data_IF_042012152436
#
_entry.id   IF_042012152436
#
_cell.length_a   1.000
_cell.length_b   1.000
_cell.length_c   1.000
_cell.angle_alpha   90.00
_cell.angle_beta   90.00
_cell.angle_gamma   90.00
#
_symmetry.space_group_name_H-M   'P 1'
#
loop_
_entity.id
_entity.type
_entity.pdbx_description
1 polymer ?
#
# COMPACT_ATOMS: atom_id res chain seq x y z
N UNK A 1 26.49 -13.98 -0.04
CA UNK A 1 25.73 -12.80 -0.80
C UNK A 1 24.08 -13.76 -0.09
N UNK A 2 23.04 -12.85 0.37
CA UNK A 2 22.06 -12.99 1.30
C UNK A 2 20.76 -13.07 -0.10
N UNK A 3 20.03 -13.72 0.14
CA UNK A 3 18.52 -13.34 -0.69
C UNK A 3 17.60 -12.75 0.75
N UNK A 4 17.65 -13.13 1.91
CA UNK A 4 17.04 -12.84 2.33
C UNK A 4 16.67 -11.27 2.83
N UNK A 5 15.12 -10.55 2.95
CA UNK A 5 14.69 -9.35 3.54
C UNK A 5 15.26 -8.90 4.70
N UNK A 6 15.42 -7.78 4.70
CA UNK A 6 16.09 -7.24 6.06
C UNK A 6 14.73 -7.38 6.87
N UNK A 7 14.83 -6.89 7.97
CA UNK A 7 13.46 -7.09 9.29
C UNK A 7 12.48 -5.46 9.09
N UNK A 8 13.38 -4.62 8.44
CA UNK A 8 12.73 -3.38 8.07
C UNK A 8 11.47 -3.76 6.33
N UNK A 9 12.43 -4.66 5.59
CA UNK A 9 11.77 -4.38 4.61
C UNK A 9 10.89 -5.89 4.69
N UNK A 10 10.71 -6.84 5.43
CA UNK A 10 9.63 -8.31 6.16
C UNK A 10 8.76 -7.44 6.75
N UNK A 11 8.82 -6.25 7.54
CA UNK A 11 8.00 -5.76 8.05
C UNK A 11 6.94 -4.73 7.19
N UNK A 12 7.44 -3.83 6.21
CA UNK A 12 7.28 -3.31 5.25
C UNK A 12 6.03 -4.26 4.20
N UNK A 13 6.72 -5.09 4.04
CA UNK A 13 5.58 -6.27 3.10
C UNK A 13 4.64 -6.30 3.86
N UNK A 14 4.86 -7.13 4.83
CA UNK A 14 4.01 -7.53 5.82
C UNK A 14 2.99 -6.30 6.05
N UNK A 15 3.12 -5.12 6.35
CA UNK A 15 2.08 -3.66 6.12
C UNK A 15 1.39 -3.67 4.83
N UNK A 16 2.03 -4.09 3.73
CA UNK A 16 1.38 -3.73 2.57
C UNK A 16 0.59 -4.52 2.08
N UNK A 17 0.64 -6.10 2.15
CA UNK A 17 0.22 -7.23 2.68
C UNK A 17 -0.99 -7.02 2.84
N UNK A 18 -1.40 -6.78 4.29
CA UNK A 18 -2.61 -6.62 5.00
C UNK A 18 -3.39 -5.58 4.51
N UNK A 19 -2.68 -4.28 3.91
CA UNK A 19 -3.55 -3.03 3.80
C UNK A 19 -3.97 -3.61 2.62
N UNK A 20 -3.68 -4.33 1.50
CA UNK A 20 -3.66 -5.07 0.26
C UNK A 20 -5.26 -5.74 0.50
N UNK A 21 -4.95 -7.16 1.23
CA UNK A 21 -6.08 -7.63 1.79
C UNK A 21 -7.92 -7.00 2.43
N UNK A 22 -7.27 -6.06 3.37
CA UNK A 22 -8.28 -5.07 4.05
C UNK A 22 -8.95 -3.68 3.22
N UNK A 23 -8.11 -3.44 2.73
CA UNK A 23 -8.89 -2.05 1.82
C UNK A 23 -8.68 -1.92 0.11
N UNK A 24 -7.90 -3.18 -0.03
CA UNK A 24 -7.89 -2.90 -2.24
C UNK A 24 -8.72 -4.37 -2.61
N UNK A 25 -8.38 -5.31 -2.23
CA UNK A 25 -8.62 -6.55 -2.59
C UNK A 25 -10.26 -6.70 -2.57
N UNK A 26 -11.33 -5.98 -1.15
CA UNK A 26 -12.75 -6.28 -1.58
C UNK A 26 -13.29 -4.78 -2.97
N UNK A 27 -12.76 -4.52 -3.24
CA UNK A 27 -13.08 -3.22 -3.89
C UNK A 27 -12.49 -3.05 -5.79
N UNK A 28 -11.30 -4.08 -5.73
CA UNK A 28 -10.58 -4.21 -6.76
C UNK A 28 -11.23 -4.62 -7.99
N UNK A 29 -12.42 -5.48 -8.11
CA UNK A 29 -12.92 -5.40 -9.20
C UNK A 29 -14.20 -4.98 -9.77
N UNK A 30 -14.71 -3.84 -8.34
CA UNK A 30 -15.51 -3.15 -8.56
C UNK A 30 -15.08 -1.51 -9.46
N UNK A 31 -13.24 -1.69 -9.15
CA UNK A 31 -12.38 -0.29 -9.67
C UNK A 31 -12.35 -0.31 -10.86
N UNK A 32 -11.96 -1.77 -11.57
CA UNK A 32 -12.10 -2.36 -12.33
C UNK A 32 -12.81 -2.07 -13.31
N UNK A 33 -14.08 -2.53 -13.40
CA UNK A 33 -15.05 -2.24 -14.01
C UNK A 33 -15.89 -0.99 -14.43
N UNK A 34 -15.61 0.12 -13.23
CA UNK A 34 -16.41 1.52 -13.80
C UNK A 34 -15.11 2.27 -14.01
N UNK A 35 -13.92 1.78 -14.12
CA UNK A 35 -12.97 2.73 -14.20
C UNK A 35 -12.67 4.00 -13.04
N UNK A 36 -13.21 3.81 -12.43
CA UNK A 36 -13.24 4.87 -11.22
C UNK A 36 -12.19 4.88 -10.51
N UNK A 37 -11.35 6.45 -10.63
CA UNK A 37 -9.89 6.30 -9.23
C UNK A 37 -10.81 5.95 -8.22
N UNK A 38 -9.65 4.92 -7.62
CA UNK A 38 -9.88 4.59 -5.95
C UNK A 38 -9.49 5.56 -4.95
N UNK A 39 -9.91 6.72 -5.10
CA UNK A 39 -9.35 7.77 -3.72
C UNK A 39 -9.51 7.28 -2.72
N UNK A 40 -10.21 6.78 -2.20
CA UNK A 40 -10.65 6.12 -1.22
C UNK A 40 -9.16 5.09 -0.28
N UNK A 41 -9.08 4.27 -1.19
CA UNK A 41 -7.64 3.72 -0.85
C UNK A 41 -6.43 4.58 -1.00
N UNK A 42 -6.47 5.24 -1.80
CA UNK A 42 -5.38 6.18 -1.79
C UNK A 42 -5.25 7.18 -0.98
N UNK A 43 -5.97 7.36 -0.15
CA UNK A 43 -6.27 8.62 0.84
C UNK A 43 -5.96 7.52 2.33
N UNK A 44 -6.29 6.55 2.41
CA UNK A 44 -6.22 5.46 3.29
C UNK A 44 -4.47 4.65 3.26
N UNK A 45 -4.05 4.62 2.25
CA UNK A 45 -2.55 4.31 2.21
C UNK A 45 -1.98 5.64 2.16
N UNK A 46 -2.07 6.59 1.70
CA UNK A 46 -1.47 7.43 2.06
C UNK A 46 -0.75 8.35 3.92
N UNK A 47 -2.54 8.11 4.67
CA UNK A 47 -2.65 8.29 5.86
C UNK A 47 -1.94 6.78 6.62
N UNK A 48 -1.02 5.88 6.08
CA UNK A 48 -0.57 4.80 6.30
C UNK A 48 1.04 4.76 6.16
N UNK A 49 1.33 5.96 5.46
CA UNK A 49 2.88 6.02 5.03
C UNK A 49 3.19 5.10 4.14
N UNK A 50 1.92 4.90 3.03
CA UNK A 50 2.46 3.95 2.49
C UNK A 50 2.49 4.54 1.18
N UNK A 51 1.98 5.65 0.63
CA UNK A 51 2.60 6.28 -0.60
C UNK A 51 3.73 7.56 -0.38
N UNK A 52 4.74 7.49 -1.09
CA UNK A 52 5.64 7.71 -1.65
C UNK A 52 6.18 8.02 -0.62
N UNK A 53 6.91 6.74 0.28
CA UNK A 53 7.73 6.72 1.37
C UNK A 53 9.12 7.06 1.35
N UNK A 54 9.27 7.13 0.38
CA UNK A 54 11.08 7.95 0.12
C UNK A 54 11.21 9.07 0.04
N UNK A 55 9.78 9.77 0.00
CA UNK A 55 9.83 11.55 -0.05
C UNK A 55 10.43 11.68 1.92
N UNK A 56 11.25 12.97 1.91
CA UNK A 56 11.26 13.38 3.45
C UNK A 56 10.37 13.71 3.80
N UNK A 57 10.34 13.35 5.26
CA UNK A 57 8.99 14.24 5.81
C UNK A 57 8.88 15.50 5.98
N UNK A 58 10.03 16.73 5.40
CA UNK A 58 9.93 18.01 5.11
C UNK A 58 9.02 18.74 4.26
N UNK A 59 8.92 17.90 3.32
CA UNK A 59 7.66 17.68 1.98
C UNK A 59 6.23 17.01 2.60
#
# INVERSE_FOLDING_TARGET
MSFELTPIQQQLRDTVRKFTADEITPVAAEYDRTMKFPWDVIKKAHACGLVNPDIPEAY
#
